data_IF_768842986824
#
_entry.id   IF_768842986824
#
_cell.length_a   1.000
_cell.length_b   1.000
_cell.length_c   1.000
_cell.angle_alpha   90.00
_cell.angle_beta   90.00
_cell.angle_gamma   90.00
#
_symmetry.space_group_name_H-M   'P 1'
#
loop_
_entity.id
_entity.type
_entity.pdbx_description
1 polymer ?
#
# COMPACT_ATOMS: atom_id res chain seq x y z
N UNK A 1 26.30 -17.55 -22.99
CA UNK A 1 26.71 -16.84 -21.60
C UNK A 1 25.90 -15.37 -21.48
N UNK A 2 25.78 -14.12 -22.62
CA UNK A 2 25.29 -13.33 -22.67
C UNK A 2 23.63 -13.73 -22.22
N UNK A 3 22.80 -14.48 -22.61
CA UNK A 3 21.75 -14.74 -22.18
C UNK A 3 21.17 -15.36 -20.78
N UNK A 4 22.25 -15.87 -20.19
CA UNK A 4 22.30 -16.35 -18.81
C UNK A 4 22.31 -15.26 -17.96
N UNK A 5 23.52 -14.07 -18.18
CA UNK A 5 23.47 -12.53 -17.48
C UNK A 5 22.08 -12.24 -17.49
N UNK A 6 21.43 -12.21 -18.32
CA UNK A 6 20.13 -11.52 -18.55
C UNK A 6 18.95 -12.26 -17.90
N UNK A 7 19.40 -13.02 -18.05
CA UNK A 7 18.01 -13.94 -17.30
C UNK A 7 18.08 -13.54 -15.96
N UNK A 8 19.53 -14.01 -15.30
CA UNK A 8 20.01 -13.89 -13.40
C UNK A 8 19.78 -12.49 -13.11
N UNK A 9 19.95 -11.23 -14.60
CA UNK A 9 19.25 -10.09 -13.86
C UNK A 9 17.93 -9.66 -14.04
N UNK A 10 17.04 -10.05 -14.84
CA UNK A 10 15.46 -10.41 -14.87
C UNK A 10 15.51 -11.03 -13.51
N UNK A 11 15.98 -11.55 -12.98
CA UNK A 11 15.43 -12.84 -11.84
C UNK A 11 15.75 -12.00 -10.31
N UNK A 12 17.09 -11.08 -10.38
CA UNK A 12 16.90 -10.40 -9.50
C UNK A 12 16.43 -8.65 -9.23
N UNK A 13 15.93 -8.26 -10.53
CA UNK A 13 14.68 -7.41 -10.45
C UNK A 13 13.56 -7.90 -9.89
N UNK A 14 13.35 -9.08 -9.94
CA UNK A 14 11.96 -9.55 -9.90
C UNK A 14 11.76 -9.81 -8.38
N UNK A 15 13.32 -11.10 -8.17
CA UNK A 15 13.15 -10.85 -6.61
C UNK A 15 13.37 -9.56 -5.16
N UNK A 16 13.68 -8.29 -6.17
CA UNK A 16 13.94 -7.22 -5.24
C UNK A 16 12.44 -6.40 -5.22
N UNK A 17 11.80 -6.66 -6.46
CA UNK A 17 10.56 -6.51 -6.65
C UNK A 17 9.36 -6.84 -5.56
N UNK A 18 9.50 -8.25 -5.67
CA UNK A 18 8.55 -8.87 -4.56
C UNK A 18 9.06 -8.77 -3.13
N UNK A 19 9.75 -8.35 -2.62
CA UNK A 19 10.53 -8.23 -1.34
C UNK A 19 9.99 -6.33 -0.58
N UNK A 20 9.80 -5.61 -1.71
CA UNK A 20 9.68 -4.38 -2.30
C UNK A 20 7.84 -3.92 -1.77
N UNK A 21 6.73 -5.11 -1.84
CA UNK A 21 6.17 -4.73 -1.84
C UNK A 21 5.38 -4.39 -0.79
N UNK A 22 4.71 -3.13 -0.33
CA UNK A 22 4.38 -3.11 0.84
C UNK A 22 3.19 -4.12 1.45
N UNK A 23 3.29 -4.33 3.06
CA UNK A 23 2.31 -4.86 3.34
C UNK A 23 1.19 -4.23 3.91
N UNK A 24 0.26 -4.18 4.73
CA UNK A 24 -0.99 -3.93 5.38
C UNK A 24 -0.58 -2.80 6.46
N UNK A 25 0.56 -3.01 7.51
CA UNK A 25 1.07 -2.55 8.40
C UNK A 25 1.47 -1.93 7.87
N UNK A 26 2.47 -1.49 6.69
CA UNK A 26 3.28 -0.60 6.04
C UNK A 26 2.30 0.65 5.64
N UNK A 27 0.96 0.11 5.24
CA UNK A 27 -0.44 1.18 4.30
C UNK A 27 -0.77 1.88 5.88
N UNK A 28 -1.18 1.24 6.74
CA UNK A 28 -1.58 2.12 7.45
C UNK A 28 -0.75 2.68 8.37
N UNK A 29 0.72 2.69 8.68
CA UNK A 29 1.69 3.25 9.23
C UNK A 29 1.81 4.75 8.22
N UNK A 30 1.67 4.30 7.07
CA UNK A 30 1.68 5.28 6.10
C UNK A 30 0.80 6.33 5.91
N UNK A 31 -0.81 6.04 6.20
CA UNK A 31 -1.72 6.85 6.22
C UNK A 31 -1.99 8.06 7.59
N UNK A 32 -1.49 6.76 8.71
CA UNK A 32 -0.98 7.27 9.93
C UNK A 32 -0.09 9.00 10.03
N UNK A 33 0.80 8.64 9.35
CA UNK A 33 2.00 9.49 9.14
C UNK A 33 1.41 10.59 8.01
N UNK A 34 0.63 10.26 7.57
CA UNK A 34 0.29 11.06 6.35
C UNK A 34 -1.15 11.95 6.84
N UNK A 35 -1.90 11.46 8.03
CA UNK A 35 -2.57 12.38 8.73
C UNK A 35 -2.19 13.95 9.23
N UNK A 36 -0.78 12.91 10.32
CA UNK A 36 -0.32 14.11 10.97
C UNK A 36 0.62 14.99 9.87
N UNK A 37 0.98 14.62 9.16
CA UNK A 37 1.85 15.66 7.80
C UNK A 37 1.09 16.56 7.31
N UNK A 38 -0.08 17.13 7.40
CA UNK A 38 -0.62 18.38 6.80
C UNK A 38 -1.86 17.68 5.71
N UNK A 39 -2.28 16.97 5.35
CA UNK A 39 -2.73 16.58 4.11
C UNK A 39 -4.42 16.27 4.59
N UNK A 40 -4.49 16.48 5.78
CA UNK A 40 -5.71 15.76 6.28
C UNK A 40 -6.62 15.60 6.00
N UNK A 41 -8.01 16.53 5.02
CA UNK A 41 -8.76 16.11 5.22
C UNK A 41 -9.81 15.01 4.69
N UNK A 42 -9.17 14.33 3.74
CA UNK A 42 -9.61 13.08 2.82
C UNK A 42 -9.28 11.93 3.51
N UNK A 43 -7.55 11.50 4.12
CA UNK A 43 -7.70 10.20 4.25
C UNK A 43 -7.95 10.62 6.02
N UNK A 44 -7.75 11.41 6.81
CA UNK A 44 -8.07 11.50 8.26
C UNK A 44 -9.50 11.21 7.96
N UNK A 45 -10.93 11.10 7.36
CA UNK A 45 -12.09 10.79 7.51
C UNK A 45 -11.85 9.14 6.78
N UNK A 46 -10.71 8.48 6.13
CA UNK A 46 -11.11 6.86 5.83
C UNK A 46 -10.37 6.37 6.66
N UNK A 47 -9.22 7.39 7.82
CA UNK A 47 -8.75 6.35 9.05
C UNK A 47 -9.28 6.75 9.67
N UNK A 48 -10.20 7.88 10.27
CA UNK A 48 -11.29 8.01 11.51
C UNK A 48 -10.65 9.23 12.45
N UNK A 49 -10.24 9.71 12.12
CA UNK A 49 -9.66 10.88 12.83
C UNK A 49 -8.72 10.71 14.47
N UNK A 50 -8.47 9.51 14.88
CA UNK A 50 -8.23 9.21 16.23
C UNK A 50 -7.61 8.12 16.41
N UNK A 51 -6.49 7.80 15.61
CA UNK A 51 -5.61 6.30 15.84
C UNK A 51 -5.65 5.82 17.20
N UNK A 52 -6.57 5.29 17.49
CA UNK A 52 -6.61 4.75 18.82
C UNK A 52 -7.13 3.27 18.33
N UNK A 53 -7.74 2.63 17.79
CA UNK A 53 -8.46 1.51 17.57
C UNK A 53 -7.47 1.01 16.24
N UNK A 54 -7.11 -0.15 16.33
CA UNK A 54 -6.63 -1.34 15.80
C UNK A 54 -7.55 -1.37 14.48
N UNK A 55 -6.83 -1.16 13.58
CA UNK A 55 -6.92 -0.90 12.30
C UNK A 55 -7.65 -2.28 11.39
N UNK A 56 -7.45 -3.10 12.25
CA UNK A 56 -8.21 -4.47 12.03
C UNK A 56 -9.90 -4.23 12.04
N UNK A 57 -10.22 -3.13 12.06
CA UNK A 57 -12.12 -3.14 11.79
C UNK A 57 -12.33 -2.52 10.09
N UNK A 58 -11.28 -1.53 9.84
CA UNK A 58 -11.43 -1.02 8.57
C UNK A 58 -11.36 -2.08 7.86
N UNK A 59 -12.00 -2.92 7.26
CA UNK A 59 -12.42 -4.16 5.68
C UNK A 59 -11.44 -3.41 4.78
N UNK A 60 -10.21 -3.95 4.67
CA UNK A 60 -9.54 -3.53 3.82
C UNK A 60 -8.92 -4.63 3.13
N UNK A 61 -9.65 -5.01 2.19
CA UNK A 61 -9.29 -5.91 1.08
C UNK A 61 -7.99 -5.64 0.39
N UNK A 62 -6.76 -6.69 0.37
CA UNK A 62 -6.04 -6.62 -0.20
C UNK A 62 -5.39 -7.23 -1.23
N UNK A 63 -5.15 -6.97 -2.19
CA UNK A 63 -5.14 -7.25 -3.62
C UNK A 63 -3.12 -7.73 -4.14
N UNK A 64 -2.49 -8.63 -4.03
CA UNK A 64 -1.46 -8.70 -4.09
C UNK A 64 -1.08 -9.20 -5.44
N UNK A 65 0.40 -8.28 -5.78
CA UNK A 65 0.71 -8.24 -7.32
C UNK A 65 1.97 -8.49 -7.25
N UNK A 66 2.91 -8.56 -8.21
CA UNK A 66 4.25 -9.55 -7.74
C UNK A 66 5.29 -8.05 -7.85
N UNK A 67 4.98 -6.53 -7.87
CA UNK A 67 5.71 -5.32 -8.15
C UNK A 67 5.12 -4.59 -6.91
N UNK A 68 3.65 -4.78 -6.67
CA UNK A 68 2.83 -3.77 -6.45
C UNK A 68 1.61 -4.38 -5.35
N UNK A 69 0.39 -3.37 -3.91
CA UNK A 69 -0.41 -4.08 -3.65
C UNK A 69 -1.16 -3.18 -4.01
N UNK A 70 -2.56 -3.24 -4.22
CA UNK A 70 -3.78 -2.87 -4.25
C UNK A 70 -4.15 -3.03 -2.51
N UNK A 71 -4.70 -1.73 -1.81
CA UNK A 71 -5.38 -1.71 -0.84
C UNK A 71 -6.55 -1.28 -0.90
N UNK A 72 -7.97 -1.90 -0.93
CA UNK A 72 -9.04 -1.43 -0.73
C UNK A 72 -9.67 -1.14 0.52
N UNK A 73 -10.46 -0.01 0.55
CA UNK A 73 -11.04 0.40 2.29
C UNK A 73 -12.24 0.44 1.68
N UNK A 74 -13.37 0.18 2.35
CA UNK A 74 -14.90 0.12 2.42
C UNK A 74 -15.30 1.11 3.56
N UNK A 75 -15.56 2.29 3.52
CA UNK A 75 -15.68 2.62 4.54
C UNK A 75 -17.39 3.96 4.06
N UNK A 76 -18.13 3.48 5.16
CA UNK A 76 -19.82 4.52 4.79
C UNK A 76 -19.82 3.90 3.75
N UNK A 77 -19.98 3.11 3.19
CA UNK A 77 -20.48 2.91 1.74
C UNK A 77 -20.08 3.25 0.38
N UNK A 78 -18.48 3.80 0.79
CA UNK A 78 -17.61 4.47 -0.06
C UNK A 78 -16.35 3.34 -0.63
N UNK A 79 -15.86 3.12 -1.24
CA UNK A 79 -14.36 2.16 -1.57
C UNK A 79 -13.38 3.49 -2.01
N UNK A 80 -12.33 3.30 -1.29
CA UNK A 80 -11.09 3.96 -1.53
C UNK A 80 -9.99 2.80 -1.90
N UNK A 81 -9.22 3.30 -3.44
CA UNK A 81 -8.07 2.47 -3.75
C UNK A 81 -7.10 3.32 -3.48
N UNK A 82 -6.23 2.05 -3.11
CA UNK A 82 -4.68 3.05 -2.88
C UNK A 82 -3.89 2.22 -3.60
N UNK A 83 -2.90 2.19 -4.36
CA UNK A 83 -1.77 1.28 -5.01
C UNK A 83 -0.25 1.75 -4.05
N UNK A 84 -0.14 0.51 -3.32
CA UNK A 84 1.32 0.45 -3.11
C UNK A 84 2.13 -0.03 -3.42
N UNK A 85 3.17 0.79 -3.65
CA UNK A 85 4.59 0.09 -4.89
C UNK A 85 5.93 0.93 -4.52
N UNK A 86 6.84 -0.03 -4.37
CA UNK A 86 8.33 0.31 -3.35
C UNK A 86 8.25 1.13 -2.17
N UNK A 87 7.40 1.14 -1.46
CA UNK A 87 7.06 1.71 -0.03
C UNK A 87 6.13 3.26 -0.50
N UNK A 88 5.80 3.32 -1.68
CA UNK A 88 5.18 4.27 -2.02
C UNK A 88 3.55 4.17 -2.16
N UNK A 89 2.52 5.14 -1.47
CA UNK A 89 1.39 4.50 -1.56
C UNK A 89 0.41 5.99 -2.18
N UNK A 90 -0.17 5.67 -3.51
CA UNK A 90 -0.88 6.58 -4.38
C UNK A 90 -2.51 6.37 -4.23
N UNK A 91 -3.55 7.42 -4.09
CA UNK A 91 -4.98 6.60 -4.19
C UNK A 91 -4.61 6.64 -5.91
N UNK A 92 -6.24 6.07 -5.95
CA UNK A 92 -6.67 5.25 -7.32
C UNK A 92 -7.58 6.03 -7.79
N UNK A 93 -8.69 6.86 -7.07
CA UNK A 93 -9.91 7.58 -6.96
C UNK A 93 -10.80 6.35 -8.28
#
# INVERSE_FOLDING_TARGET
>A
MRILITVIVVLAILVTATISKPNQEEFINWGVAEIRGQSASDIERIFGGTVSEPVEEVQTEISDYVFFTVFTIQENGEEYKFLGVFGTFFGLN
#
